data_IF_513070705427
#
_entry.id   IF_513070705427
#
_cell.length_a   1.000
_cell.length_b   1.000
_cell.length_c   1.000
_cell.angle_alpha   90.00
_cell.angle_beta   90.00
_cell.angle_gamma   90.00
#
_symmetry.space_group_name_H-M   'P 1'
#
loop_
_entity.id
_entity.type
_entity.pdbx_description
1 polymer ?
#
# COMPACT_ATOMS: atom_id res chain seq x y z
N UNK A 1 58.55 11.17 18.84
CA UNK A 1 57.91 11.19 20.20
C UNK A 1 57.50 12.34 20.92
N UNK A 2 56.64 12.45 21.44
CA UNK A 2 55.82 13.10 22.01
C UNK A 2 54.70 13.39 22.47
N UNK A 3 54.75 12.60 23.66
CA UNK A 3 53.64 12.37 24.68
C UNK A 3 52.59 13.72 25.37
N UNK A 4 51.29 13.85 24.94
CA UNK A 4 51.06 14.43 26.10
C UNK A 4 50.14 14.07 27.42
N UNK A 5 50.11 14.89 28.46
CA UNK A 5 49.95 14.62 29.72
C UNK A 5 48.51 15.12 30.41
N UNK A 6 47.81 13.93 31.30
CA UNK A 6 46.20 14.00 32.11
C UNK A 6 45.93 15.09 32.26
N UNK A 7 44.99 15.19 32.77
CA UNK A 7 43.86 14.64 33.06
C UNK A 7 42.42 15.21 33.94
N UNK A 8 41.68 15.28 34.17
CA UNK A 8 40.58 15.40 34.94
C UNK A 8 38.80 15.84 34.53
N UNK A 9 38.50 14.49 34.51
CA UNK A 9 37.40 13.97 35.35
C UNK A 9 36.34 14.77 35.88
N UNK A 10 35.14 14.02 35.48
CA UNK A 10 34.13 13.80 36.23
C UNK A 10 32.56 14.99 36.15
N UNK A 11 31.85 15.33 35.91
CA UNK A 11 30.17 15.37 36.35
C UNK A 11 29.63 14.69 36.11
N UNK A 12 28.67 13.90 36.65
CA UNK A 12 27.30 13.14 35.88
C UNK A 12 26.22 13.65 37.29
N UNK A 13 25.02 14.35 36.13
CA UNK A 13 23.85 14.39 36.94
C UNK A 13 22.64 14.68 36.12
N UNK A 14 21.77 13.58 36.05
CA UNK A 14 20.86 13.41 35.98
C UNK A 14 19.64 13.80 37.22
N UNK A 15 18.37 14.30 37.35
CA UNK A 15 17.60 13.83 37.80
C UNK A 15 15.92 13.26 37.00
N UNK A 16 15.49 12.26 38.05
CA UNK A 16 14.64 11.62 37.74
C UNK A 16 12.71 12.82 37.73
N UNK A 17 11.62 12.41 37.37
CA UNK A 17 10.75 13.22 38.06
C UNK A 17 9.32 12.52 36.68
N UNK A 18 8.78 11.51 37.94
CA UNK A 18 7.93 10.76 37.35
C UNK A 18 6.24 11.40 37.52
N UNK A 19 5.50 11.36 37.07
CA UNK A 19 4.42 11.29 36.89
C UNK A 19 3.08 12.24 36.19
N UNK A 20 2.12 12.18 35.11
CA UNK A 20 0.75 12.30 35.40
C UNK A 20 -0.01 11.48 34.26
N UNK A 21 -0.61 10.57 34.34
CA UNK A 21 -1.37 10.79 32.73
C UNK A 21 -2.57 11.12 32.77
N UNK A 22 -2.96 11.36 31.27
CA UNK A 22 -3.95 11.61 30.32
C UNK A 22 -3.93 10.69 29.62
N UNK A 23 -5.02 9.56 29.10
CA UNK A 23 -5.57 9.07 28.29
C UNK A 23 -5.56 9.12 26.75
N UNK A 24 -5.03 9.41 25.93
CA UNK A 24 -5.44 9.92 24.71
C UNK A 24 -5.19 8.54 23.94
N UNK A 25 -6.31 8.29 23.14
CA UNK A 25 -6.85 6.76 22.36
C UNK A 25 -5.24 7.00 21.09
N UNK A 26 -4.27 5.61 20.82
CA UNK A 26 -3.96 6.15 19.71
C UNK A 26 -4.59 6.24 18.80
N UNK A 27 -4.79 7.41 18.08
CA UNK A 27 -5.34 7.78 16.65
C UNK A 27 -3.97 7.06 15.82
N UNK A 28 -4.22 6.52 14.44
CA UNK A 28 -3.34 5.83 13.83
C UNK A 28 -1.99 7.07 13.30
N UNK A 29 -1.18 7.46 14.16
CA UNK A 29 -0.30 8.24 13.80
C UNK A 29 0.87 7.55 12.90
N UNK A 30 0.29 7.81 11.35
CA UNK A 30 1.13 7.45 10.41
C UNK A 30 2.07 8.63 10.20
N UNK A 31 3.58 8.43 10.58
CA UNK A 31 4.70 8.91 10.75
C UNK A 31 5.10 9.18 9.76
N UNK A 32 5.14 10.57 9.87
CA UNK A 32 5.28 11.21 8.14
C UNK A 32 6.88 11.50 7.66
N UNK A 33 7.84 10.66 9.06
CA UNK A 33 9.39 10.58 8.92
C UNK A 33 10.07 9.66 8.40
N UNK A 34 9.47 8.35 8.52
CA UNK A 34 10.28 6.96 7.95
C UNK A 34 10.73 6.55 6.85
N UNK A 35 12.01 6.80 6.89
CA UNK A 35 12.53 6.98 5.73
C UNK A 35 11.73 5.80 4.72
N UNK A 36 11.92 6.16 2.98
CA UNK A 36 11.14 5.42 2.08
C UNK A 36 12.18 4.29 2.12
N UNK A 37 11.42 2.83 2.17
CA UNK A 37 12.70 1.90 2.20
C UNK A 37 11.90 0.89 0.86
N UNK A 38 12.81 1.37 -0.40
CA UNK A 38 12.47 0.86 -1.43
C UNK A 38 12.02 -0.83 -1.66
N UNK A 39 12.80 -1.66 -0.80
CA UNK A 39 12.64 -3.10 -0.78
C UNK A 39 11.59 -3.23 -0.30
N UNK A 40 11.09 -2.44 0.75
CA UNK A 40 9.01 -2.63 1.13
C UNK A 40 8.10 -2.11 0.22
N UNK A 41 8.25 -1.45 -0.62
CA UNK A 41 7.73 -1.32 -1.97
C UNK A 41 7.61 -2.51 -2.85
N UNK A 42 8.97 -3.11 -3.25
CA UNK A 42 9.04 -3.75 -3.95
C UNK A 42 8.18 -5.20 -3.15
N UNK A 43 8.80 -5.83 -2.20
CA UNK A 43 7.67 -6.84 -1.21
C UNK A 43 6.28 -6.35 -1.79
N UNK A 44 5.89 -5.41 -1.38
CA UNK A 44 4.01 -5.03 -1.13
C UNK A 44 4.18 -5.10 -2.83
N UNK A 45 4.53 -5.32 -3.51
CA UNK A 45 4.42 -5.14 -5.37
C UNK A 45 4.23 -6.88 -5.28
N UNK A 46 5.32 -7.54 -5.01
CA UNK A 46 5.51 -9.25 -5.12
C UNK A 46 4.27 -9.65 -4.73
N UNK A 47 4.19 -9.61 -3.49
CA UNK A 47 3.07 -9.78 -2.50
C UNK A 47 1.46 -9.77 -2.69
N UNK A 48 1.23 -8.42 -3.68
CA UNK A 48 0.30 -7.98 -4.45
C UNK A 48 -0.20 -8.88 -5.36
N UNK A 49 0.93 -9.34 -6.61
CA UNK A 49 1.35 -10.22 -7.65
C UNK A 49 0.71 -11.25 -7.32
N UNK A 50 1.05 -12.05 -6.11
CA UNK A 50 1.03 -13.18 -5.66
C UNK A 50 -0.62 -13.45 -5.16
N UNK A 51 -1.06 -12.96 -4.23
CA UNK A 51 -2.30 -12.47 -3.62
C UNK A 51 -3.42 -12.40 -4.87
N UNK A 52 -3.00 -11.69 -6.18
CA UNK A 52 -4.11 -11.27 -7.44
C UNK A 52 -3.87 -12.80 -7.97
N UNK A 53 -2.95 -13.35 -8.60
CA UNK A 53 -2.90 -14.58 -9.42
C UNK A 53 -3.42 -15.84 -8.68
N UNK A 54 -3.49 -16.08 -6.63
CA UNK A 54 -4.05 -16.97 -6.08
C UNK A 54 -5.68 -16.17 -6.23
N UNK A 55 -6.03 -14.74 -5.70
CA UNK A 55 -7.27 -14.95 -6.38
C UNK A 55 -8.53 -15.19 -7.20
N UNK A 56 -7.44 -15.08 -8.29
CA UNK A 56 -7.97 -16.10 -10.03
C UNK A 56 -7.85 -17.30 -9.80
N UNK A 57 -7.02 -17.90 -9.49
CA UNK A 57 -7.32 -19.20 -9.50
C UNK A 57 -8.42 -19.93 -8.16
N UNK A 58 -8.48 -19.39 -7.29
CA UNK A 58 -9.62 -19.33 -6.91
C UNK A 58 -11.24 -19.17 -6.90
N UNK A 59 -11.43 -17.79 -7.29
CA UNK A 59 -13.20 -17.64 -8.15
C UNK A 59 -12.52 -18.50 -9.52
N UNK A 60 -11.94 -18.97 -10.33
CA UNK A 60 -12.11 -19.77 -11.06
C UNK A 60 -12.46 -21.28 -10.67
N UNK A 61 -12.33 -21.60 -9.68
CA UNK A 61 -12.07 -23.12 -8.58
C UNK A 61 -13.74 -23.17 -7.77
N UNK A 62 -13.91 -22.21 -7.92
CA UNK A 62 -15.77 -22.19 -7.07
C UNK A 62 -16.18 -20.78 -7.13
N UNK A 63 -17.55 -20.94 -7.26
CA UNK A 63 -18.48 -20.19 -7.43
C UNK A 63 -18.60 -18.87 -6.23
N UNK A 64 -18.52 -19.85 -4.95
CA UNK A 64 -18.98 -19.32 -4.23
C UNK A 64 -17.14 -18.02 -4.12
N UNK A 65 -16.36 -18.30 -3.77
CA UNK A 65 -14.98 -17.78 -4.09
C UNK A 65 -15.05 -16.34 -5.17
N UNK A 66 -15.26 -16.94 -6.24
CA UNK A 66 -15.69 -15.52 -7.01
C UNK A 66 -16.66 -14.63 -6.43
N UNK A 67 -18.55 -15.23 -5.83
CA UNK A 67 -19.00 -14.17 -5.62
C UNK A 67 -18.32 -13.49 -4.27
N UNK A 68 -17.75 -14.23 -3.70
CA UNK A 68 -17.30 -13.10 -2.10
C UNK A 68 -16.21 -12.09 -2.84
N UNK A 69 -15.36 -12.81 -3.16
CA UNK A 69 -14.03 -11.77 -4.38
C UNK A 69 -15.09 -10.14 -4.90
N UNK A 70 -15.79 -10.30 -5.59
CA UNK A 70 -16.74 -9.24 -6.41
C UNK A 70 -17.48 -8.44 -5.22
N UNK A 71 -17.88 -9.49 -4.15
CA UNK A 71 -18.71 -8.76 -2.69
C UNK A 71 -18.08 -7.93 -1.79
N UNK A 72 -16.77 -8.50 -1.43
CA UNK A 72 -15.86 -7.58 -0.65
C UNK A 72 -14.43 -7.88 -0.70
N UNK A 73 -13.61 -7.32 -1.75
CA UNK A 73 -12.52 -8.00 -1.66
C UNK A 73 -11.83 -8.01 -0.73
N UNK A 74 -12.25 -6.70 -0.30
CA UNK A 74 -10.71 -6.57 1.54
C UNK A 74 -10.90 -7.47 2.20
N UNK A 75 -12.06 -7.89 2.38
CA UNK A 75 -12.05 -9.10 3.32
C UNK A 75 -11.71 -10.55 2.14
N UNK A 76 -11.96 -10.75 1.42
CA UNK A 76 -11.59 -11.57 0.44
C UNK A 76 -9.66 -12.10 0.88
N UNK A 77 -9.36 -10.87 0.05
CA UNK A 77 -8.12 -10.85 0.12
C UNK A 77 -7.03 -11.24 1.59
N UNK A 78 -7.84 -10.36 2.40
CA UNK A 78 -7.39 -10.52 4.08
C UNK A 78 -7.32 -12.46 4.45
N UNK A 79 -8.87 -12.89 4.02
CA UNK A 79 -9.13 -14.02 4.61
C UNK A 79 -8.62 -15.53 3.38
N UNK A 80 -8.45 -15.22 2.26
CA UNK A 80 -8.00 -16.08 1.36
C UNK A 80 -6.90 -16.71 0.88
N UNK A 81 -5.78 -15.26 0.89
CA UNK A 81 -4.49 -14.98 0.69
C UNK A 81 -3.84 -14.46 1.65
N UNK A 82 -3.98 -14.01 2.24
CA UNK A 82 -3.18 -13.76 3.47
C UNK A 82 -2.68 -12.17 3.26
N UNK A 83 -3.38 -11.63 2.34
CA UNK A 83 -3.07 -10.10 2.01
C UNK A 83 -3.94 -9.46 2.39
N UNK A 84 -3.11 -8.02 3.00
CA UNK A 84 -3.92 -6.83 4.06
C UNK A 84 -3.98 -6.12 2.46
N UNK A 85 -5.04 -5.29 1.93
CA UNK A 85 -5.43 -4.20 1.16
C UNK A 85 -5.03 -3.43 1.97
N UNK A 86 -3.85 -2.50 1.36
CA UNK A 86 -3.92 -0.80 1.99
C UNK A 86 -5.31 -0.18 2.06
N UNK A 87 -5.35 0.65 3.49
CA UNK A 87 -6.67 1.25 3.59
C UNK A 87 -6.94 2.23 2.98
N UNK A 88 -6.06 3.20 2.60
CA UNK A 88 -6.42 3.94 1.32
C UNK A 88 -7.00 3.35 -0.38
N UNK A 89 -7.10 2.57 -0.24
CA UNK A 89 -7.83 1.52 -1.57
C UNK A 89 -8.94 1.25 -1.56
N UNK A 90 -9.65 1.43 -2.45
CA UNK A 90 -10.93 1.26 -2.89
C UNK A 90 -10.63 0.32 -3.55
N UNK A 91 -10.51 -1.29 -3.54
CA UNK A 91 -10.27 -1.94 -4.52
C UNK A 91 -11.73 -2.62 -5.49
N UNK A 92 -12.52 -2.48 -6.82
CA UNK A 92 -13.04 -3.04 -7.18
C UNK A 92 -13.22 -4.16 -8.14
N UNK A 93 -13.62 -5.61 -8.20
CA UNK A 93 -13.87 -6.28 -8.78
C UNK A 93 -15.12 -6.73 -9.49
N UNK A 94 -14.04 -6.84 -11.10
CA UNK A 94 -15.79 -6.64 -11.80
C UNK A 94 -15.47 -8.54 -13.11
N UNK A 95 -16.26 -8.92 -12.86
CA UNK A 95 -16.08 -9.61 -14.28
C UNK A 95 -15.83 -9.45 -15.45
N UNK A 96 -15.22 -10.01 -16.44
CA UNK A 96 -14.72 -9.50 -17.57
C UNK A 96 -16.14 -9.66 -18.59
N UNK A 97 -16.70 -9.00 -19.15
CA UNK A 97 -17.77 -8.88 -20.44
C UNK A 97 -17.35 -9.18 -21.28
N UNK A 98 -17.49 -10.04 -21.79
CA UNK A 98 -17.61 -10.96 -23.30
C UNK A 98 -18.40 -9.48 -24.36
N UNK A 99 -17.45 -9.41 -25.33
CA UNK A 99 -17.59 -8.73 -26.19
C UNK A 99 -17.92 -9.38 -27.56
N UNK A 100 -19.25 -9.52 -27.73
CA UNK A 100 -19.32 -10.49 -29.04
C UNK A 100 -19.38 -9.95 -30.12
N UNK A 101 -18.58 -8.68 -30.10
CA UNK A 101 -18.22 -7.84 -31.76
C UNK A 101 -17.15 -8.70 -32.16
N UNK A 102 -17.54 -9.72 -33.35
CA UNK A 102 -15.93 -10.27 -34.13
C UNK A 102 -15.16 -9.50 -34.57
N UNK A 103 -14.01 -9.50 -33.71
CA UNK A 103 -12.98 -8.57 -33.69
C UNK A 103 -12.06 -8.59 -32.67
N UNK A 104 -12.31 -7.90 -31.52
CA UNK A 104 -12.00 -7.99 -30.36
C UNK A 104 -11.74 -9.21 -29.57
N UNK A 105 -11.30 -10.15 -29.60
CA UNK A 105 -11.66 -11.28 -28.68
C UNK A 105 -11.29 -11.17 -27.05
N UNK A 106 -11.85 -11.04 -26.59
CA UNK A 106 -11.76 -11.17 -24.75
C UNK A 106 -11.30 -12.28 -24.43
N UNK A 107 -10.27 -12.28 -23.32
CA UNK A 107 -10.11 -13.83 -22.64
C UNK A 107 -8.90 -14.84 -23.56
N UNK A 108 -8.69 -15.75 -22.98
CA UNK A 108 -7.58 -17.30 -23.30
C UNK A 108 -7.81 -17.49 -24.56
N UNK A 109 -6.54 -16.77 -25.69
CA UNK A 109 -6.68 -17.43 -26.97
C UNK A 109 -5.57 -19.27 -26.68
N UNK A 110 -6.03 -20.01 -26.80
CA UNK A 110 -5.24 -21.55 -26.55
C UNK A 110 -5.08 -21.46 -27.87
N UNK A 111 -4.89 -21.46 -29.29
CA UNK A 111 -4.00 -21.47 -30.48
C UNK A 111 -2.43 -20.86 -30.17
N UNK A 112 -2.60 -19.40 -29.55
CA UNK A 112 -1.41 -18.33 -29.39
C UNK A 112 -0.96 -18.49 -28.51
N UNK A 113 -1.98 -19.06 -27.26
CA UNK A 113 -1.19 -18.96 -26.02
C UNK A 113 -1.10 -17.37 -25.25
N UNK A 114 -2.22 -16.48 -25.61
CA UNK A 114 -1.71 -15.58 -24.94
C UNK A 114 -3.10 -14.64 -23.91
N UNK A 115 -3.59 -14.04 -23.35
CA UNK A 115 -4.32 -13.22 -22.93
C UNK A 115 -4.99 -12.22 -23.56
N UNK A 116 -6.21 -12.14 -23.76
CA UNK A 116 -6.54 -10.26 -24.63
C UNK A 116 -7.14 -9.97 -23.28
N UNK A 117 -6.68 -9.28 -22.77
CA UNK A 117 -7.57 -8.65 -21.41
C UNK A 117 -7.77 -6.75 -21.53
N UNK A 118 -8.92 -6.50 -20.82
CA UNK A 118 -9.59 -5.17 -21.42
C UNK A 118 -8.70 -4.57 -20.38
N UNK A 119 -8.40 -3.56 -20.57
CA UNK A 119 -8.02 -2.14 -20.39
C UNK A 119 -8.21 -2.06 -18.66
N UNK A 120 -7.16 -2.14 -18.19
CA UNK A 120 -7.63 -1.85 -16.69
C UNK A 120 -7.86 -0.15 -16.07
N UNK A 121 -8.80 0.06 -15.66
CA UNK A 121 -9.05 1.38 -15.10
C UNK A 121 -8.65 1.65 -13.66
N UNK A 122 -7.99 3.34 -13.49
CA UNK A 122 -7.71 3.68 -11.91
C UNK A 122 -8.33 4.70 -11.66
N UNK A 123 -8.93 5.48 -10.67
CA UNK A 123 -9.29 6.17 -10.03
C UNK A 123 -8.85 7.25 -9.42
N UNK A 124 -8.32 7.84 -9.99
CA UNK A 124 -6.97 8.91 -8.60
C UNK A 124 -8.07 10.65 -8.62
N UNK A 125 -8.23 10.80 -7.06
CA UNK A 125 -8.48 11.82 -7.01
C UNK A 125 -7.29 13.18 -7.22
N UNK A 126 -7.43 14.37 -7.61
CA UNK A 126 -6.85 15.20 -7.33
C UNK A 126 -6.47 16.16 -6.43
N UNK A 127 -6.25 16.65 -5.40
CA UNK A 127 -6.35 17.30 -3.39
C UNK A 127 -6.34 18.71 -4.48
N UNK A 128 -7.53 19.53 -3.58
CA UNK A 128 -7.93 20.65 -3.84
C UNK A 128 -6.28 21.02 -3.40
N UNK A 129 -6.14 22.54 -4.04
CA UNK A 129 -4.66 22.85 -3.89
C UNK A 129 -4.54 23.78 -2.63
N UNK A 130 -3.88 24.19 -1.73
CA UNK A 130 -3.34 24.91 -0.19
C UNK A 130 -3.25 26.19 -0.88
N UNK A 131 -3.01 27.04 0.06
CA UNK A 131 -2.54 28.26 -0.27
C UNK A 131 -0.87 28.51 -1.55
N UNK A 132 -0.49 29.17 -1.51
CA UNK A 132 0.60 29.35 -2.29
C UNK A 132 1.89 29.16 -1.62
N UNK A 133 1.82 29.67 -0.03
CA UNK A 133 3.18 29.89 0.53
C UNK A 133 3.36 28.49 1.26
N UNK A 134 1.96 27.32 1.10
CA UNK A 134 2.28 26.11 1.53
C UNK A 134 1.91 25.13 0.46
N UNK A 135 2.36 25.31 -0.21
CA UNK A 135 2.61 24.22 -1.82
C UNK A 135 3.81 23.26 -1.73
N UNK A 136 5.00 23.93 -1.47
CA UNK A 136 6.28 22.65 -0.63
C UNK A 136 5.75 22.10 0.43
N UNK A 137 5.60 22.47 1.11
CA UNK A 137 4.94 21.98 2.24
C UNK A 137 3.83 20.89 2.11
N UNK A 138 2.98 21.14 1.42
CA UNK A 138 1.65 19.98 1.21
C UNK A 138 1.58 19.33 0.28
N UNK A 139 3.02 19.56 -0.67
CA UNK A 139 3.45 18.30 -1.31
C UNK A 139 4.32 16.90 -1.06
N UNK A 140 4.94 17.81 0.11
CA UNK A 140 5.66 17.06 1.16
C UNK A 140 5.50 16.50 2.01
N UNK A 141 4.15 16.58 2.64
CA UNK A 141 3.05 15.73 3.49
C UNK A 141 2.50 14.55 2.12
N UNK A 142 1.90 15.56 1.10
CA UNK A 142 1.18 14.42 0.60
C UNK A 142 2.21 13.28 -0.27
N UNK A 143 3.56 13.26 -0.57
CA UNK A 143 4.23 12.29 -1.28
C UNK A 143 4.33 11.01 0.12
N UNK A 144 4.30 11.79 1.19
CA UNK A 144 4.64 10.94 2.71
C UNK A 144 3.29 10.26 3.24
N UNK A 145 2.45 10.50 2.70
CA UNK A 145 1.33 9.58 2.54
C UNK A 145 0.79 8.25 2.08
N UNK A 146 1.83 8.22 1.22
CA UNK A 146 2.26 7.09 0.01
C UNK A 146 0.88 7.10 -1.23
N UNK A 147 0.60 8.34 -1.03
CA UNK A 147 -0.45 8.19 -2.06
C UNK A 147 -0.13 8.31 -3.28
N UNK A 148 1.31 8.74 -3.35
CA UNK A 148 1.46 8.61 -4.81
C UNK A 148 1.80 7.36 -5.21
N UNK A 149 1.57 6.77 -4.45
CA UNK A 149 1.73 4.69 -4.88
C UNK A 149 0.53 4.00 -4.55
N UNK A 150 -0.52 3.79 -5.65
CA UNK A 150 -1.34 3.44 -5.23
C UNK A 150 -1.15 1.34 -4.63
N UNK A 151 -0.35 1.21 -5.11
CA UNK A 151 -0.17 -0.20 -4.87
C UNK A 151 0.96 -1.19 -4.45
N UNK A 152 1.84 -0.12 -4.36
CA UNK A 152 3.27 -0.18 -3.46
C UNK A 152 3.27 0.69 -2.08
N UNK A 153 2.07 0.94 -1.76
CA UNK A 153 2.69 2.08 -0.15
C UNK A 153 2.88 1.08 0.87
N UNK A 154 4.22 1.79 1.53
CA UNK A 154 4.39 0.56 2.65
C UNK A 154 3.66 1.31 4.23
#
# INVERSE_FOLDING_TARGET
MAAPPKDERFSNTRPFGTGHGHGHEPGHNIDPAAAENPLVGLEGAMAWQYAWTSAIALAWSDAKMKKELIDDPHRFFKVYTNYILPTGIQLTVKEMEKHDTAGDATGWDPDNKIWYLQKTELTMYIPTPPPLEQHAVALAAYSATARAYPFTGC
#
